data_IF_888351225260
#
_entry.id   IF_888351225260
#
_cell.length_a   1.000
_cell.length_b   1.000
_cell.length_c   1.000
_cell.angle_alpha   90.00
_cell.angle_beta   90.00
_cell.angle_gamma   90.00
#
_symmetry.space_group_name_H-M   'P 1'
#
loop_
_entity.id
_entity.type
_entity.pdbx_description
1 polymer ?
#
# COMPACT_ATOMS: atom_id res chain seq x y z
N UNK A 1 7.95 -21.46 -11.39
CA UNK A 1 7.64 -21.62 -10.31
C UNK A 1 6.40 -22.22 -10.15
N UNK A 2 6.19 -23.49 -10.07
CA UNK A 2 4.41 -23.93 -9.73
C UNK A 2 4.33 -23.20 -8.35
N UNK A 3 3.03 -22.14 -7.94
CA UNK A 3 3.16 -21.54 -6.89
C UNK A 3 1.44 -22.25 -6.56
N UNK A 4 1.41 -22.75 -5.06
CA UNK A 4 0.04 -23.14 -4.74
C UNK A 4 -1.23 -22.53 -4.31
N UNK A 5 -2.34 -22.82 -4.51
CA UNK A 5 -3.46 -22.39 -3.79
C UNK A 5 -3.45 -22.08 -2.36
N UNK A 6 -3.96 -21.17 -1.66
CA UNK A 6 -3.67 -20.52 -0.34
C UNK A 6 -2.35 -20.14 0.07
N UNK A 7 -1.34 -19.38 -1.02
CA UNK A 7 -0.39 -18.69 -0.67
C UNK A 7 -1.22 -17.36 0.60
N UNK A 8 0.09 -17.15 0.70
CA UNK A 8 0.02 -16.07 1.88
C UNK A 8 0.10 -14.73 0.94
N UNK A 9 -0.99 -13.49 2.06
CA UNK A 9 -0.80 -12.52 1.31
C UNK A 9 0.16 -12.04 0.83
N UNK A 10 0.37 -11.19 -0.27
CA UNK A 10 1.92 -10.51 -0.91
C UNK A 10 2.89 -10.39 0.03
N UNK A 11 2.50 -9.27 1.04
CA UNK A 11 3.15 -9.09 2.26
C UNK A 11 4.05 -9.53 2.94
N UNK A 12 2.87 -10.52 3.45
CA UNK A 12 3.79 -12.23 4.26
C UNK A 12 4.74 -12.45 3.57
N UNK A 13 4.62 -12.57 2.46
CA UNK A 13 5.62 -13.27 1.30
C UNK A 13 6.59 -12.48 0.66
N UNK A 14 6.89 -11.33 1.26
CA UNK A 14 7.55 -9.95 0.95
C UNK A 14 8.36 -10.58 2.68
N UNK A 15 7.93 -10.33 3.20
CA UNK A 15 8.34 -10.13 4.83
C UNK A 15 9.16 -11.59 4.81
N UNK A 16 9.12 -12.70 4.56
CA UNK A 16 9.19 -14.49 4.45
C UNK A 16 10.66 -14.18 3.25
N UNK A 17 10.41 -13.40 2.56
CA UNK A 17 11.49 -13.08 1.70
C UNK A 17 12.62 -12.41 2.12
N UNK A 18 12.70 -11.47 2.66
CA UNK A 18 13.45 -10.45 3.25
C UNK A 18 14.16 -10.94 4.20
N UNK A 19 13.34 -11.57 5.09
CA UNK A 19 13.88 -12.08 5.99
C UNK A 19 14.87 -13.94 5.74
N UNK A 20 14.57 -14.04 4.81
CA UNK A 20 15.65 -15.19 4.06
C UNK A 20 16.60 -14.52 3.71
N UNK A 21 16.57 -13.67 2.88
CA UNK A 21 17.85 -13.22 2.36
C UNK A 21 18.85 -12.15 3.40
N UNK A 22 18.30 -11.43 3.99
CA UNK A 22 18.91 -10.91 5.13
C UNK A 22 19.18 -11.28 6.45
N UNK A 23 18.56 -12.14 6.74
CA UNK A 23 18.44 -12.43 8.21
C UNK A 23 17.98 -11.58 9.40
N UNK A 24 17.47 -10.31 8.98
CA UNK A 24 17.17 -9.62 10.19
C UNK A 24 15.76 -9.82 10.66
N UNK A 25 15.72 -9.65 12.06
CA UNK A 25 14.49 -9.87 13.03
C UNK A 25 13.60 -9.04 12.43
N UNK A 26 12.61 -9.42 11.25
CA UNK A 26 11.43 -8.11 10.83
C UNK A 26 9.73 -7.95 12.10
N UNK A 27 9.69 -6.73 11.76
CA UNK A 27 8.21 -6.50 12.32
C UNK A 27 7.58 -6.68 11.60
N UNK A 28 6.24 -6.91 11.23
CA UNK A 28 4.88 -6.77 9.96
C UNK A 28 4.06 -6.05 10.27
N UNK A 29 3.71 -5.14 10.05
CA UNK A 29 2.36 -4.23 10.62
C UNK A 29 1.63 -4.17 9.39
N UNK A 30 0.43 -4.85 8.97
CA UNK A 30 -0.35 -4.79 8.11
C UNK A 30 -2.00 -3.76 8.65
N UNK A 31 -2.17 -3.06 8.29
CA UNK A 31 -3.06 -1.75 8.40
C UNK A 31 -4.23 -1.56 7.49
N UNK A 32 -3.86 -2.48 6.16
CA UNK A 32 -4.89 -2.52 4.94
C UNK A 32 -5.78 -2.86 5.29
N UNK A 33 -7.07 -2.35 4.64
CA UNK A 33 -8.45 -3.02 4.08
C UNK A 33 -8.63 -3.12 2.82
N UNK A 34 -9.52 -4.53 2.76
CA UNK A 34 -9.93 -4.22 1.14
C UNK A 34 -10.83 -3.20 0.77
N UNK A 35 -11.10 -3.06 -0.52
CA UNK A 35 -12.33 -2.09 -0.89
C UNK A 35 -11.66 -0.68 -0.64
N UNK A 36 -10.60 -0.44 0.10
CA UNK A 36 -10.62 1.05 0.59
C UNK A 36 -9.55 1.76 -0.55
N UNK A 37 -10.05 2.71 -0.67
CA UNK A 37 -9.09 3.68 -1.67
C UNK A 37 -7.36 4.52 -0.84
N UNK A 38 -6.79 5.31 -1.29
CA UNK A 38 -5.92 6.43 -1.02
C UNK A 38 -6.28 7.05 -0.18
N UNK A 39 -7.40 7.54 0.00
CA UNK A 39 -7.64 8.94 0.89
C UNK A 39 -8.25 7.91 1.75
N UNK A 40 -8.97 7.07 1.79
CA UNK A 40 -8.83 6.40 3.20
C UNK A 40 -7.74 6.15 4.07
N UNK A 41 -6.90 5.60 3.34
CA UNK A 41 -5.00 5.37 3.82
C UNK A 41 -4.72 6.51 4.61
N UNK A 42 -4.84 7.52 3.62
CA UNK A 42 -4.49 8.74 4.46
C UNK A 42 -4.71 9.17 5.28
N UNK A 43 -6.20 8.85 5.43
CA UNK A 43 -7.31 9.17 6.77
C UNK A 43 -6.56 8.04 8.28
N UNK A 44 -5.80 7.29 7.54
CA UNK A 44 -5.05 6.57 8.63
C UNK A 44 -3.93 7.08 9.11
N UNK A 45 -2.91 7.62 8.81
CA UNK A 45 -1.93 8.23 9.18
C UNK A 45 -1.37 8.11 10.64
N UNK A 46 -2.25 8.74 11.66
CA UNK A 46 -1.74 8.73 12.97
C UNK A 46 -1.68 7.21 13.32
N UNK A 47 -2.11 6.40 12.81
CA UNK A 47 -2.06 4.69 13.24
C UNK A 47 -1.09 4.07 12.52
N UNK A 48 -0.65 4.52 10.99
CA UNK A 48 0.57 4.29 10.47
C UNK A 48 1.23 4.86 11.11
N UNK A 49 1.96 6.01 11.87
CA UNK A 49 3.12 6.54 12.69
C UNK A 49 2.93 5.93 13.98
N UNK A 50 1.93 5.20 14.40
CA UNK A 50 2.28 4.34 16.08
C UNK A 50 3.21 3.42 15.65
N UNK A 51 3.01 2.61 14.25
CA UNK A 51 3.93 1.63 13.98
C UNK A 51 5.35 1.48 13.75
N UNK A 52 5.53 3.56 14.00
CA UNK A 52 7.00 3.80 13.46
C UNK A 52 7.85 3.03 12.08
N UNK A 53 7.48 2.80 11.10
CA UNK A 53 7.84 1.63 10.24
C UNK A 53 9.32 2.64 9.50
N UNK A 54 10.68 1.61 9.80
CA UNK A 54 11.64 1.66 9.05
C UNK A 54 11.09 1.72 7.45
N UNK A 55 10.48 0.93 7.21
CA UNK A 55 10.02 0.52 5.20
C UNK A 55 8.52 0.49 5.29
N UNK A 56 8.38 1.28 4.39
CA UNK A 56 6.57 1.30 4.12
C UNK A 56 6.54 0.83 2.86
N UNK A 57 5.24 0.00 2.74
CA UNK A 57 4.43 -0.50 1.47
C UNK A 57 3.29 -0.06 1.11
N UNK A 58 3.31 0.47 -0.23
CA UNK A 58 2.05 1.65 -0.79
C UNK A 58 1.75 0.95 -1.83
N UNK A 59 0.30 -0.16 -1.53
CA UNK A 59 -0.35 -0.64 -2.76
C UNK A 59 -1.95 -0.31 -2.90
N UNK A 60 -2.07 0.95 -3.39
CA UNK A 60 -3.27 1.27 -3.86
C UNK A 60 -3.18 1.77 -5.29
N UNK A 61 -4.48 1.98 -5.65
CA UNK A 61 -4.74 2.15 -6.90
C UNK A 61 -6.10 1.52 -8.04
N UNK A 62 -6.54 0.37 -7.36
CA UNK A 62 -7.55 -0.39 -8.12
C UNK A 62 -8.93 -0.30 -7.56
N UNK A 63 -8.84 0.33 -6.41
CA UNK A 63 -10.03 0.14 -5.39
C UNK A 63 -10.61 2.00 -6.11
N UNK A 64 -9.65 2.65 -5.90
CA UNK A 64 -9.33 4.26 -6.31
C UNK A 64 -10.42 4.54 -7.50
N UNK A 65 -9.22 3.87 -8.93
CA UNK A 65 -10.20 3.76 -10.21
C UNK A 65 -11.57 3.15 -10.15
N UNK A 66 -12.66 2.39 -9.49
CA UNK A 66 -13.34 1.53 -9.33
C UNK A 66 -14.46 2.73 -8.42
N UNK A 67 -13.96 3.55 -7.55
CA UNK A 67 -14.60 4.73 -7.10
C UNK A 67 -14.69 6.09 -7.41
N UNK A 68 -14.29 6.04 -8.68
CA UNK A 68 -14.35 7.38 -9.38
C UNK A 68 -15.33 6.99 -10.45
N UNK A 69 -15.90 7.97 -10.83
CA UNK A 69 -17.49 8.17 -11.04
C UNK A 69 -16.82 8.73 -12.68
N UNK A 70 -16.43 8.28 -13.46
CA UNK A 70 -16.31 8.57 -14.84
C UNK A 70 -16.13 9.81 -15.29
N UNK A 71 -14.77 10.72 -14.64
CA UNK A 71 -14.25 11.48 -15.20
C UNK A 71 -13.72 13.04 -14.21
N UNK A 72 -13.85 12.30 -12.35
CA UNK A 72 -13.57 13.05 -11.61
C UNK A 72 -12.48 12.10 -11.15
N UNK A 73 -11.29 11.93 -10.86
CA UNK A 73 -10.40 11.74 -9.54
C UNK A 73 -8.69 11.33 -9.44
N UNK A 74 -8.21 11.45 -10.77
CA UNK A 74 -6.62 11.14 -11.09
C UNK A 74 -6.00 11.91 -9.93
N UNK A 75 -6.16 13.16 -9.69
CA UNK A 75 -5.79 14.26 -8.95
C UNK A 75 -5.99 13.70 -7.29
N UNK A 76 -6.76 13.17 -6.82
CA UNK A 76 -7.24 12.59 -5.44
C UNK A 76 -6.75 11.83 -5.37
N UNK A 77 -6.12 10.39 -5.74
CA UNK A 77 -5.01 9.34 -6.14
C UNK A 77 -4.18 10.19 -5.54
N UNK A 78 -3.59 10.60 -6.91
CA UNK A 78 -2.43 11.24 -6.47
C UNK A 78 -2.02 12.22 -5.20
N UNK A 79 -2.46 13.00 -5.47
CA UNK A 79 -2.78 13.83 -3.75
C UNK A 79 -2.92 13.08 -2.30
N UNK A 80 -3.55 11.46 -2.18
CA UNK A 80 -4.01 10.84 -1.63
C UNK A 80 -2.48 9.98 -1.18
N UNK A 81 -1.70 9.70 -1.81
CA UNK A 81 -0.38 8.84 -1.99
C UNK A 81 0.72 10.04 -1.96
N UNK A 82 0.67 11.19 -2.14
CA UNK A 82 1.79 12.06 -1.93
C UNK A 82 1.61 12.42 -0.43
N UNK A 83 0.44 12.60 0.06
CA UNK A 83 0.47 12.81 1.13
C UNK A 83 0.81 11.55 2.11
N UNK A 84 0.02 10.64 2.17
CA UNK A 84 1.05 9.49 2.43
C UNK A 84 2.97 9.26 2.64
N UNK A 85 3.03 9.89 1.71
CA UNK A 85 4.87 9.50 1.32
C UNK A 85 5.26 10.55 2.34
N UNK A 86 4.83 12.04 2.14
CA UNK A 86 4.98 13.05 2.89
C UNK A 86 4.87 13.12 4.50
N UNK A 87 3.85 12.39 5.01
CA UNK A 87 3.42 12.64 6.21
C UNK A 87 4.61 11.43 6.73
N UNK A 88 4.97 10.17 6.16
CA UNK A 88 6.09 9.17 6.52
C UNK A 88 7.30 9.95 6.70
N UNK A 89 7.47 10.46 6.07
CA UNK A 89 8.89 11.29 5.52
C UNK A 89 9.03 12.70 6.88
N UNK A 90 8.39 12.92 7.15
CA UNK A 90 7.71 14.53 7.91
C UNK A 90 7.82 13.43 9.75
N UNK A 91 7.54 12.23 9.80
CA UNK A 91 7.17 11.35 10.91
C UNK A 91 9.01 10.97 10.81
N UNK A 92 9.27 10.28 10.38
CA UNK A 92 10.85 9.36 9.91
C UNK A 92 11.79 9.86 8.90
N UNK A 93 12.52 10.70 8.84
CA UNK A 93 13.39 11.07 7.23
C UNK A 93 13.93 10.00 6.86
N UNK A 94 14.05 8.91 7.27
CA UNK A 94 14.79 7.79 6.91
C UNK A 94 14.05 6.61 6.32
N UNK A 95 12.61 6.71 6.52
CA UNK A 95 12.41 5.62 5.79
C UNK A 95 12.28 5.70 4.51
N UNK A 96 12.17 3.88 4.52
CA UNK A 96 12.39 3.78 2.75
C UNK A 96 10.59 3.36 2.59
N UNK A 97 10.74 3.88 1.01
CA UNK A 97 9.02 3.80 0.43
C UNK A 97 9.48 2.96 -0.92
N UNK A 98 8.40 1.99 -0.58
CA UNK A 98 8.18 0.71 -1.61
C UNK A 98 6.43 1.46 -2.39
N UNK A 99 6.21 2.02 -3.37
CA UNK A 99 5.14 2.24 -4.16
C UNK A 99 4.96 1.33 -5.42
N UNK A 100 4.59 0.26 -4.90
CA UNK A 100 3.52 -0.53 -5.97
C UNK A 100 2.86 -0.13 -6.86
N UNK A 101 3.36 -0.44 -7.77
CA UNK A 101 2.51 -0.02 -9.28
C UNK A 101 1.29 -0.26 -9.61
N UNK A 102 0.44 0.32 -9.58
CA UNK A 102 -1.21 0.11 -9.73
C UNK A 102 -1.29 -0.93 -10.86
N UNK A 103 -2.58 -2.39 -9.92
CA UNK A 103 -2.81 -3.32 -10.97
C UNK A 103 -4.33 -2.38 -11.97
N UNK A 104 -4.05 -2.10 -13.42
CA UNK A 104 -5.30 -1.44 -13.64
C UNK A 104 -6.05 -2.21 -14.37
N UNK A 105 -7.60 -1.11 -13.11
CA UNK A 105 -8.78 -2.05 -13.01
C UNK A 105 -9.15 -2.82 -14.40
N UNK A 106 -10.08 -4.00 -14.77
CA UNK A 106 -10.80 -4.02 -15.89
C UNK A 106 -11.65 -3.04 -16.76
N UNK A 107 -10.95 -2.84 -17.77
CA UNK A 107 -11.90 -1.88 -18.30
C UNK A 107 -13.00 -2.32 -18.61
N UNK A 108 -13.62 -3.33 -18.74
CA UNK A 108 -14.96 -3.65 -18.96
C UNK A 108 -15.75 -3.57 -17.90
N UNK A 109 -14.91 -3.65 -16.75
CA UNK A 109 -16.15 -3.51 -15.27
C UNK A 109 -16.83 -2.21 -15.34
N UNK A 110 -17.81 -2.48 -15.37
CA UNK A 110 -19.03 -1.77 -14.43
C UNK A 110 -20.10 -2.17 -13.55
N UNK A 111 -20.13 -1.07 -12.75
CA UNK A 111 -20.76 -1.50 -11.89
C UNK A 111 -22.63 -1.74 -11.62
#
# INVERSE_FOLDING_TARGET
>A
MRRFPHQPPFGELVVSRLRQETGTALTFHNISRAGAGADWGLGLMAALMETNPDLAIIAFGMNDAGHENHGQRSDRYEQSVRGIIEGLRAHNPEVDIILVANMLSNPEFRP
#
